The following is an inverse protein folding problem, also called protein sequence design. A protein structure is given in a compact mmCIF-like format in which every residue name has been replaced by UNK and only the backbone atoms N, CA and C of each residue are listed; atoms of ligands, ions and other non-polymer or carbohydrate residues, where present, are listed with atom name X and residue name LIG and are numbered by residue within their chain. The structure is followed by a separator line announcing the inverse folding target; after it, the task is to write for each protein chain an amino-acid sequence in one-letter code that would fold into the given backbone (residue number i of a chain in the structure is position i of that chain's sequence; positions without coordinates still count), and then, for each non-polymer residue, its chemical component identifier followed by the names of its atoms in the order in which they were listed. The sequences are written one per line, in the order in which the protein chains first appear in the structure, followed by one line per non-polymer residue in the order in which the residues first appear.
data_IF_189836563372
#
_entry.id   IF_189836563372
#
_cell.length_a   1.000
_cell.length_b   1.000
_cell.length_c   1.000
_cell.angle_alpha   90.00
_cell.angle_beta   90.00
_cell.angle_gamma   90.00
#
_symmetry.space_group_name_H-M   'P 1'
#
loop_
_entity.id
_entity.type
_entity.pdbx_description
1 polymer ?
#
# COMPACT_ATOMS: atom_id res chain seq x y z
N UNK A 1 16.59 51.96 -19.04
CA UNK A 1 17.16 50.61 -18.10
C UNK A 1 15.14 50.04 -18.52
N UNK A 2 14.49 49.36 -19.24
CA UNK A 2 13.42 48.72 -19.54
C UNK A 2 13.44 47.52 -19.31
N UNK A 3 14.65 46.61 -18.69
CA UNK A 3 14.56 45.34 -19.12
C UNK A 3 13.39 44.58 -17.81
N UNK A 4 12.02 44.74 -18.77
CA UNK A 4 11.07 43.54 -18.98
C UNK A 4 10.70 43.47 -17.20
N UNK A 5 10.09 43.88 -16.72
CA UNK A 5 8.44 43.40 -15.90
C UNK A 5 8.74 41.92 -16.27
N UNK A 6 8.27 42.22 -17.72
CA UNK A 6 7.57 41.05 -18.19
C UNK A 6 7.90 39.58 -18.55
N UNK A 7 9.34 39.81 -18.59
CA UNK A 7 10.20 38.52 -18.35
C UNK A 7 10.22 37.89 -17.50
N UNK A 8 10.38 38.89 -15.99
CA UNK A 8 10.33 38.23 -14.88
C UNK A 8 8.97 37.48 -14.68
N UNK A 9 8.00 38.03 -14.61
CA UNK A 9 6.95 37.38 -14.50
C UNK A 9 6.72 36.05 -15.22
N UNK A 10 6.86 36.03 -16.60
CA UNK A 10 6.76 34.80 -17.69
C UNK A 10 7.76 33.68 -17.08
N UNK A 11 8.58 33.88 -16.16
CA UNK A 11 9.93 32.88 -15.89
C UNK A 11 9.47 32.46 -14.46
N UNK A 12 8.87 33.32 -13.56
CA UNK A 12 8.03 33.18 -12.91
C UNK A 12 7.28 31.75 -12.79
N UNK A 13 6.18 32.34 -13.70
CA UNK A 13 4.97 31.31 -13.89
C UNK A 13 5.52 30.46 -14.37
N UNK A 14 6.75 30.51 -15.60
CA UNK A 14 6.73 28.70 -16.02
C UNK A 14 7.41 27.93 -14.87
N UNK A 15 8.49 28.23 -14.04
CA UNK A 15 9.09 27.73 -12.83
C UNK A 15 7.71 27.44 -11.88
N UNK A 16 6.57 28.14 -11.79
CA UNK A 16 5.66 27.78 -10.52
C UNK A 16 5.15 26.44 -11.16
N UNK A 17 4.86 26.41 -12.71
CA UNK A 17 3.96 25.45 -13.11
C UNK A 17 4.99 23.83 -13.17
N UNK A 18 6.67 23.99 -13.32
CA UNK A 18 7.36 23.71 -13.19
C UNK A 18 7.34 22.53 -11.69
N UNK A 19 7.29 24.08 -10.83
CA UNK A 19 7.28 23.07 -9.49
C UNK A 19 6.09 21.99 -9.11
N UNK A 20 4.90 22.30 -10.08
CA UNK A 20 3.96 22.07 -9.60
C UNK A 20 3.69 20.78 -10.44
N UNK A 21 4.41 20.34 -11.69
CA UNK A 21 4.17 19.25 -12.26
C UNK A 21 4.84 17.90 -11.33
N UNK A 22 5.57 17.95 -10.39
CA UNK A 22 6.97 17.54 -9.76
C UNK A 22 6.42 16.84 -8.77
N UNK A 23 4.69 17.51 -7.95
CA UNK A 23 4.62 16.75 -6.95
C UNK A 23 3.37 15.13 -7.45
N UNK A 24 4.42 14.02 -7.71
CA UNK A 24 3.75 13.16 -7.37
C UNK A 24 3.62 12.48 -5.60
N UNK A 25 2.94 12.79 -4.96
CA UNK A 25 2.85 12.44 -3.55
C UNK A 25 2.49 11.71 -3.65
N UNK A 26 3.32 11.26 -2.44
CA UNK A 26 3.43 9.34 -1.97
C UNK A 26 1.65 8.90 -1.60
N UNK A 27 1.36 8.24 -2.35
CA UNK A 27 -0.84 8.41 -1.77
C UNK A 27 -0.36 7.09 -0.71
N UNK A 28 -1.53 6.94 -0.20
CA UNK A 28 -2.07 6.30 1.10
C UNK A 28 -3.20 5.27 0.46
N UNK A 29 -2.71 4.07 0.03
CA UNK A 29 -4.02 2.84 -0.39
C UNK A 29 -4.26 2.34 1.19
N UNK A 30 -5.39 2.42 1.47
CA UNK A 30 -6.03 1.32 2.14
C UNK A 30 -6.76 0.07 1.85
N UNK A 31 -5.81 -1.06 2.16
CA UNK A 31 -5.55 -2.49 1.82
C UNK A 31 -7.18 -3.19 2.44
N UNK A 32 -7.79 -3.38 1.76
CA UNK A 32 -9.52 -3.82 1.51
C UNK A 32 -10.40 -2.59 1.87
N UNK A 33 -10.21 -1.12 1.38
CA UNK A 33 -11.03 0.21 0.79
C UNK A 33 -11.28 0.35 2.17
N UNK A 34 -12.59 1.11 2.21
CA UNK A 34 -12.80 1.80 3.21
C UNK A 34 -13.23 1.10 4.86
N UNK A 35 -14.10 1.56 5.55
CA UNK A 35 -14.95 1.56 6.87
C UNK A 35 -13.60 1.09 7.45
N UNK A 36 -13.81 0.93 9.27
CA UNK A 36 -13.36 0.50 10.27
C UNK A 36 -12.80 -0.66 10.05
N UNK A 37 -12.71 -1.60 9.32
CA UNK A 37 -11.94 -3.04 9.65
C UNK A 37 -11.65 -3.44 7.81
N UNK A 38 -10.98 -2.91 7.26
CA UNK A 38 -10.99 -3.52 5.44
C UNK A 38 -10.03 -4.44 5.86
N UNK A 39 -9.04 -4.52 6.30
CA UNK A 39 -7.88 -5.93 6.45
C UNK A 39 -9.00 -6.58 7.22
N UNK A 40 -9.32 -7.24 6.70
CA UNK A 40 -10.28 -8.84 6.91
C UNK A 40 -10.15 -10.04 6.41
N UNK A 41 -11.46 -10.51 6.46
CA UNK A 41 -12.01 -11.72 5.40
C UNK A 41 -12.47 -11.17 4.24
N UNK A 42 -11.89 -11.94 2.97
CA UNK A 42 -11.92 -11.82 1.74
C UNK A 42 -11.52 -11.02 1.45
N UNK A 43 -10.43 -10.18 2.00
CA UNK A 43 -9.89 -9.08 1.24
C UNK A 43 -8.92 -9.13 -0.12
N UNK A 44 -8.78 -10.50 -0.46
CA UNK A 44 -8.35 -11.30 -1.47
C UNK A 44 -9.05 -10.48 -3.07
N UNK A 45 -10.06 -10.35 -2.66
CA UNK A 45 -11.41 -9.09 -4.05
C UNK A 45 -10.89 -8.08 -3.95
N UNK A 46 -10.61 -7.40 -3.19
CA UNK A 46 -9.82 -6.02 -3.18
C UNK A 46 -9.00 -5.40 -4.40
N UNK A 47 -9.47 -4.67 -4.98
CA UNK A 47 -8.66 -4.13 -5.72
C UNK A 47 -8.11 -2.35 -5.28
N UNK A 48 -7.35 -1.71 -5.52
CA UNK A 48 -7.03 -0.37 -5.57
C UNK A 48 -7.24 0.74 -6.40
N UNK A 49 -8.03 1.79 -5.65
CA UNK A 49 -8.65 2.76 -7.00
C UNK A 49 -7.05 3.62 -7.50
N UNK A 50 -6.76 2.78 -8.60
CA UNK A 50 -5.80 3.42 -9.18
C UNK A 50 -3.95 3.09 -9.10
N UNK A 51 -3.25 3.00 -9.23
CA UNK A 51 -2.01 2.17 -9.87
C UNK A 51 -1.05 2.92 -8.66
N UNK A 52 -0.54 1.81 -7.98
CA UNK A 52 0.29 1.61 -7.08
C UNK A 52 2.01 1.92 -7.09
N UNK A 53 2.51 2.77 -6.66
CA UNK A 53 4.16 2.39 -7.23
C UNK A 53 4.67 2.76 -6.08
N UNK A 54 6.41 2.81 -6.40
CA UNK A 54 7.22 3.35 -5.13
C UNK A 54 7.39 4.62 -4.73
N UNK A 55 7.13 4.07 -3.34
CA UNK A 55 7.24 5.56 -2.68
C UNK A 55 5.84 5.91 -1.93
N UNK A 56 4.49 4.85 -2.54
CA UNK A 56 3.06 4.68 -2.01
C UNK A 56 3.45 3.88 -0.79
N UNK A 57 2.52 4.20 0.08
CA UNK A 57 2.32 3.23 1.48
C UNK A 57 1.27 2.50 1.48
N UNK A 58 0.78 0.83 1.79
CA UNK A 58 -0.10 0.28 1.79
C UNK A 58 -0.80 0.09 3.50
N UNK A 59 -2.14 0.65 3.45
CA UNK A 59 -2.61 0.88 5.05
C UNK A 59 -3.26 -0.23 5.07
N UNK A 60 -2.75 -0.76 6.55
CA UNK A 60 -3.88 -1.93 7.24
C UNK A 60 -4.45 -1.57 8.33
N UNK A 61 -5.47 -1.66 8.40
CA UNK A 61 -6.44 -0.93 9.57
C UNK A 61 -7.44 -2.02 9.86
N UNK A 62 -7.60 -2.51 11.38
CA UNK A 62 -8.30 -4.15 11.66
C UNK A 62 -8.91 -3.44 13.04
N UNK A 63 -10.07 -3.91 13.65
CA UNK A 63 -10.79 -3.64 14.57
C UNK A 63 -11.82 -5.05 14.94
N UNK A 64 -11.86 -5.15 16.50
CA UNK A 64 -12.83 -6.32 16.43
C UNK A 64 -11.97 -7.53 17.40
N UNK A 65 -11.76 -8.54 15.84
CA UNK A 65 -11.38 -9.84 15.82
C UNK A 65 -9.73 -9.67 15.55
N UNK A 66 -8.69 -10.62 16.06
CA UNK A 66 -7.52 -10.54 15.90
C UNK A 66 -7.03 -10.92 14.51
N UNK A 67 -6.14 -10.14 14.72
CA UNK A 67 -5.44 -9.93 13.03
C UNK A 67 -4.25 -9.42 13.43
N UNK A 68 -2.98 -10.11 12.24
CA UNK A 68 -1.72 -9.60 12.03
C UNK A 68 -1.44 -9.33 10.57
N UNK A 69 -0.10 -9.02 10.42
CA UNK A 69 0.09 -8.56 8.94
C UNK A 69 1.42 -9.06 8.85
N UNK A 70 1.70 -10.22 7.49
CA UNK A 70 2.87 -10.93 7.61
C UNK A 70 2.91 -10.62 5.72
N UNK A 71 4.49 -10.26 5.04
CA UNK A 71 4.73 -10.41 3.80
C UNK A 71 5.23 -11.53 3.37
N UNK A 72 4.41 -11.82 2.47
CA UNK A 72 4.41 -13.44 2.42
C UNK A 72 6.22 -13.58 1.26
N UNK A 73 6.40 -14.90 0.99
CA UNK A 73 8.04 -14.65 0.65
C UNK A 73 8.14 -14.58 -1.08
N UNK A 74 6.89 -15.49 -1.20
CA UNK A 74 6.48 -15.28 -3.10
C UNK A 74 5.04 -16.33 -3.09
N UNK A 75 4.98 -16.62 -4.30
CA UNK A 75 3.10 -16.80 -4.83
C UNK A 75 2.87 -18.20 -4.14
N UNK A 76 3.90 -19.25 -4.25
CA UNK A 76 3.06 -19.97 -3.68
C UNK A 76 3.27 -20.39 -2.31
N UNK A 77 3.92 -19.86 -1.37
CA UNK A 77 3.75 -19.36 -0.20
C UNK A 77 2.36 -18.68 0.10
N UNK A 78 2.05 -17.88 -0.76
CA UNK A 78 1.30 -16.82 -0.28
C UNK A 78 -0.23 -17.63 -0.82
N UNK A 79 0.12 -18.45 -1.63
CA UNK A 79 -1.48 -19.58 -1.93
C UNK A 79 -1.73 -20.63 -1.04
N UNK A 80 -0.23 -21.13 -0.55
CA UNK A 80 -0.78 -22.40 0.38
C UNK A 80 -0.62 -21.66 1.93
N UNK A 81 -0.76 -20.16 2.01
CA UNK A 81 -0.83 -20.11 3.65
C UNK A 81 0.20 -20.18 4.54
N UNK A 82 1.49 -20.66 3.91
CA UNK A 82 2.74 -21.15 4.62
C UNK A 82 3.65 -19.90 5.26
N UNK A 83 4.00 -19.53 6.12
CA UNK A 83 4.63 -18.36 6.95
C UNK A 83 6.23 -18.60 7.23
N UNK A 84 6.94 -19.96 6.91
CA UNK A 84 8.16 -20.51 7.18
C UNK A 84 8.92 -19.16 6.90
N UNK A 85 9.11 -18.75 5.60
CA UNK A 85 10.06 -17.70 5.68
C UNK A 85 9.23 -16.44 5.18
N UNK A 86 7.97 -15.84 5.61
CA UNK A 86 7.39 -15.09 5.67
C UNK A 86 7.53 -13.75 6.47
N UNK A 87 7.45 -12.39 6.28
CA UNK A 87 8.45 -11.31 7.24
C UNK A 87 7.01 -10.74 8.11
N UNK A 88 7.15 -11.38 8.79
CA UNK A 88 5.86 -10.97 10.22
C UNK A 88 6.02 -9.08 9.79
N UNK A 89 5.37 -8.62 10.17
CA UNK A 89 5.05 -7.24 10.17
C UNK A 89 4.81 -6.67 11.35
N UNK A 90 3.58 -7.31 12.26
CA UNK A 90 2.74 -7.14 13.03
C UNK A 90 2.75 -8.59 14.37
N UNK A 91 2.20 -7.78 15.47
CA UNK A 91 1.78 -9.06 16.11
C UNK A 91 0.48 -9.39 16.07
N UNK A 92 -0.47 -10.43 16.65
CA UNK A 92 -1.21 -10.50 16.71
C UNK A 92 -2.13 -10.09 17.81
N UNK A 93 -3.07 -8.72 17.21
CA UNK A 93 -4.14 -8.01 18.23
C UNK A 93 -5.27 -8.08 17.70
N UNK A 94 -6.62 -7.60 18.89
CA UNK A 94 -7.73 -7.01 17.86
C UNK A 94 -8.07 -5.70 17.74
N UNK A 95 -7.27 -5.15 17.67
CA UNK A 95 -7.01 -3.96 17.20
C UNK A 95 -5.91 -3.40 16.78
N UNK A 96 -5.46 -2.92 15.37
CA UNK A 96 -4.19 -2.30 14.81
C UNK A 96 -4.52 -1.64 13.69
N UNK A 97 -3.39 -0.54 13.37
CA UNK A 97 -3.09 -0.11 12.15
C UNK A 97 -1.30 -0.80 11.69
N UNK A 98 -0.89 -1.01 10.26
CA UNK A 98 0.20 -0.68 10.17
C UNK A 98 -0.06 -0.08 8.90
N UNK A 99 1.47 0.63 8.29
CA UNK A 99 1.96 1.13 7.33
C UNK A 99 2.98 0.77 6.45
N UNK A 100 3.15 0.10 5.45
CA UNK A 100 3.83 -0.74 4.54
C UNK A 100 4.02 0.48 3.57
N UNK A 101 5.22 0.97 3.83
CA UNK A 101 5.90 1.80 2.67
C UNK A 101 6.60 0.97 1.30
N UNK A 102 6.36 1.14 0.52
CA UNK A 102 6.45 0.34 -0.82
C UNK A 102 7.84 0.87 -1.16
N UNK A 103 8.89 0.03 -1.00
CA UNK A 103 10.68 0.34 -1.66
C UNK A 103 11.02 0.13 -2.62
N UNK A 104 10.49 -0.38 -3.28
CA UNK A 104 10.83 -0.94 -5.08
C UNK A 104 10.10 -1.42 -5.33
N UNK A 105 10.34 -1.72 -7.16
CA UNK A 105 9.26 -1.60 -8.02
C UNK A 105 9.27 -3.47 -8.53
N UNK A 106 9.68 -4.00 -7.24
CA UNK A 106 9.27 -5.69 -7.07
C UNK A 106 7.77 -5.75 -7.02
N UNK A 107 7.46 -7.17 -7.68
CA UNK A 107 6.13 -6.86 -8.01
C UNK A 107 5.91 -8.56 -8.34
N UNK A 108 4.26 -9.07 -8.06
CA UNK A 108 3.56 -8.06 -6.50
C UNK A 108 4.03 -8.15 -5.31
N UNK A 109 3.52 -7.73 -4.55
CA UNK A 109 4.23 -8.04 -2.88
C UNK A 109 3.04 -8.89 -2.45
N UNK A 110 2.96 -9.78 -1.48
CA UNK A 110 2.16 -11.06 -1.32
C UNK A 110 1.53 -10.58 0.17
N UNK A 111 0.72 -10.00 0.78
CA UNK A 111 0.08 -9.63 2.31
C UNK A 111 -0.87 -11.13 2.77
N UNK A 112 -0.74 -11.56 4.19
CA UNK A 112 -1.15 -12.37 4.95
C UNK A 112 -1.67 -12.76 6.20
N UNK A 113 -2.53 -12.70 6.68
CA UNK A 113 -2.98 -13.04 8.37
C UNK A 113 -2.62 -14.39 8.89
N UNK A 114 -1.84 -14.20 9.72
CA UNK A 114 -0.81 -15.46 10.15
C UNK A 114 -2.46 -16.45 11.25
N UNK A 115 -3.30 -15.53 11.65
CA UNK A 115 -4.22 -16.22 12.49
C UNK A 115 -5.04 -17.31 11.59
N UNK A 116 -5.04 -18.84 12.77
CA UNK A 116 -5.80 -19.65 12.10
C UNK A 116 -6.90 -19.26 11.45
N UNK A 117 -6.75 -20.03 10.34
CA UNK A 117 -7.78 -20.55 9.12
C UNK A 117 -8.41 -18.74 8.48
N UNK A 118 -7.45 -18.04 9.17
CA UNK A 118 -8.03 -16.36 8.24
C UNK A 118 -7.24 -16.32 6.73
N UNK A 119 -5.83 -16.98 6.79
CA UNK A 119 -5.78 -16.34 5.14
C UNK A 119 -6.38 -17.91 4.68
N UNK A 120 -6.29 -19.67 5.16
CA UNK A 120 -6.53 -20.36 4.03
C UNK A 120 -7.87 -20.47 3.65
N UNK A 121 -9.09 -20.78 4.70
CA UNK A 121 -10.59 -20.80 4.39
C UNK A 121 -11.23 -19.06 4.44
N UNK A 122 -10.74 -18.04 4.92
CA UNK A 122 -11.28 -17.06 4.71
C UNK A 122 -10.70 -16.08 3.69
N UNK A 123 -9.73 -16.27 3.20
CA UNK A 123 -8.98 -15.55 2.39
C UNK A 123 -8.80 -14.64 2.79
N UNK A 124 -8.27 -14.14 3.91
CA UNK A 124 -7.26 -12.89 4.31
C UNK A 124 -6.07 -12.63 4.07
N UNK A 125 -6.15 -12.10 2.97
CA UNK A 125 -4.61 -12.57 1.90
C UNK A 125 -5.06 -11.85 0.43
N UNK A 126 -4.40 -11.43 0.51
CA UNK A 126 -3.91 -9.70 -0.99
C UNK A 126 -2.46 -9.89 -1.43
N UNK A 127 -2.97 -9.48 -3.02
CA UNK A 127 -1.44 -9.44 -3.89
C UNK A 127 -1.53 -8.42 -4.06
N UNK A 128 -0.62 -7.30 -4.38
CA UNK A 128 -0.52 -5.78 -4.55
C UNK A 128 0.40 -5.77 -5.69
N UNK A 129 -0.01 -5.72 -6.65
CA UNK A 129 0.64 -4.95 -8.11
C UNK A 129 1.19 -3.82 -7.92
N UNK A 130 2.74 -3.55 -8.32
CA UNK A 130 3.17 -2.29 -7.97
C UNK A 130 3.91 -1.96 -9.08
N UNK A 131 3.27 -1.03 -10.07
CA UNK A 131 3.52 0.11 -11.23
C UNK A 131 5.10 0.52 -11.01
N UNK A 132 5.83 0.35 -12.49
CA UNK A 132 7.30 0.77 -12.38
C UNK A 132 7.26 2.51 -12.67
#
# INVERSE_FOLDING_TARGET
MARSLSAIALAAAALVALLCATQSEARVFTVGGGGLSPWGYGVMKWHPKGAIHKGDTLLFKWRGIPHDVWLMNNVAAYNNCNFTDAKRKTGITSFGMYRYKVRSTASPLYFSCSVPSHCSAFNMKVAVTIHA
#
